data_IF_547765933942
#
_entry.id   IF_547765933942
#
_cell.length_a   1.000
_cell.length_b   1.000
_cell.length_c   1.000
_cell.angle_alpha   90.00
_cell.angle_beta   90.00
_cell.angle_gamma   90.00
#
_symmetry.space_group_name_H-M   'P 1'
#
loop_
_entity.id
_entity.type
_entity.pdbx_description
1 polymer ?
#
# COMPACT_ATOMS: atom_id res chain seq x y z
N UNK A 1 -4.61 12.25 11.90
CA UNK A 1 -5.46 11.59 12.65
C UNK A 1 -5.12 11.76 14.32
N UNK A 2 -3.57 11.19 14.49
CA UNK A 2 -2.98 11.71 16.13
C UNK A 2 -3.51 12.67 16.81
N UNK A 3 -3.28 13.92 15.96
CA UNK A 3 -3.40 15.21 15.95
C UNK A 3 -4.75 15.77 16.57
N UNK A 4 -5.41 15.27 15.68
CA UNK A 4 -7.14 15.34 16.08
C UNK A 4 -7.84 14.51 17.02
N UNK A 5 -6.59 13.34 17.42
CA UNK A 5 -7.51 12.94 18.76
C UNK A 5 -6.85 13.63 19.72
N UNK A 6 -5.55 14.16 19.68
CA UNK A 6 -5.01 14.86 20.67
C UNK A 6 -5.63 16.11 20.98
N UNK A 7 -6.30 16.63 20.19
CA UNK A 7 -6.73 18.05 19.95
C UNK A 7 -8.14 18.17 20.73
N UNK A 8 -8.57 16.71 20.99
CA UNK A 8 -9.96 15.71 21.41
C UNK A 8 -11.14 16.64 20.04
N UNK A 9 -10.86 16.34 18.44
CA UNK A 9 -11.56 16.79 17.69
C UNK A 9 -11.76 14.96 17.21
N UNK A 10 -11.41 14.17 17.60
CA UNK A 10 -11.61 13.03 17.38
C UNK A 10 -11.95 11.91 19.08
N UNK A 11 -12.24 10.71 18.86
CA UNK A 11 -12.28 9.69 19.84
C UNK A 11 -11.50 8.50 19.36
N UNK A 12 -11.16 8.28 20.85
CA UNK A 12 -10.42 6.89 20.62
C UNK A 12 -11.20 5.51 19.45
N UNK A 13 -12.28 5.57 19.19
CA UNK A 13 -13.33 4.79 18.58
C UNK A 13 -12.97 5.00 16.85
N UNK A 14 -12.84 6.69 16.62
CA UNK A 14 -12.76 7.03 15.38
C UNK A 14 -11.06 6.70 15.03
N UNK A 15 -10.08 7.42 16.18
CA UNK A 15 -8.67 6.72 15.66
C UNK A 15 -8.28 5.38 15.62
N UNK A 16 -8.76 4.29 16.11
CA UNK A 16 -9.21 3.08 15.85
C UNK A 16 -9.60 2.57 14.70
N UNK A 17 -10.39 2.89 14.38
CA UNK A 17 -11.46 2.67 12.99
C UNK A 17 -10.56 3.35 11.95
N UNK A 18 -10.00 4.72 11.92
CA UNK A 18 -9.08 4.98 10.66
C UNK A 18 -7.96 4.39 10.84
N UNK A 19 -6.90 3.72 12.15
CA UNK A 19 -5.83 2.98 11.66
C UNK A 19 -6.42 1.55 11.15
N UNK A 20 -7.16 0.95 11.31
CA UNK A 20 -7.64 -0.61 10.68
C UNK A 20 -8.12 -0.24 8.97
N UNK A 21 -8.76 0.89 8.99
CA UNK A 21 -9.37 0.99 7.45
C UNK A 21 -8.02 1.58 6.56
N UNK A 22 -6.59 2.39 7.31
CA UNK A 22 -5.82 2.65 6.53
C UNK A 22 -4.76 1.69 6.05
N UNK A 23 -4.42 0.78 7.48
CA UNK A 23 -3.64 -0.66 7.29
C UNK A 23 -4.24 -1.41 6.17
N UNK A 24 -5.69 -1.88 6.54
CA UNK A 24 -6.03 -2.67 5.35
C UNK A 24 -5.97 -1.91 4.02
N UNK A 25 -6.76 -0.91 3.74
CA UNK A 25 -6.09 -0.35 2.30
C UNK A 25 -5.02 0.08 1.88
N UNK A 26 -4.16 0.04 2.42
CA UNK A 26 -2.68 0.25 1.93
C UNK A 26 -2.15 -1.52 1.71
N UNK A 27 -2.62 -1.93 2.71
CA UNK A 27 -2.38 -3.61 2.28
C UNK A 27 -2.73 -4.52 1.38
N UNK A 28 -3.96 -3.87 0.87
CA UNK A 28 -4.67 -4.67 0.02
C UNK A 28 -3.99 -3.82 -1.03
N UNK A 29 -3.97 -2.53 -1.03
CA UNK A 29 -3.26 -1.82 -2.63
C UNK A 29 -1.68 -1.97 -3.02
N UNK A 30 -1.06 -2.51 -2.11
CA UNK A 30 0.26 -2.70 -2.45
C UNK A 30 0.33 -4.13 -2.57
N UNK A 31 -0.82 -4.98 -2.12
CA UNK A 31 -0.69 -6.58 -2.48
C UNK A 31 -1.23 -6.30 -4.03
N UNK A 32 -2.39 -5.24 -4.75
CA UNK A 32 -2.37 -5.58 -5.56
C UNK A 32 -1.73 -4.74 -7.04
N UNK A 33 -0.80 -4.26 -6.75
CA UNK A 33 0.11 -3.78 -7.16
C UNK A 33 1.29 -5.29 -7.42
N UNK A 34 1.57 -5.75 -6.57
CA UNK A 34 2.53 -7.12 -6.55
C UNK A 34 1.44 -8.03 -7.23
N UNK A 35 0.96 -8.20 -7.50
CA UNK A 35 -0.08 -9.43 -7.50
C UNK A 35 -0.24 -9.16 -9.30
N UNK A 36 -0.66 -8.18 -9.61
CA UNK A 36 -0.57 -7.46 -11.16
C UNK A 36 0.87 -7.80 -11.90
N UNK A 37 2.10 -7.12 -10.85
CA UNK A 37 3.12 -7.31 -11.24
C UNK A 37 3.85 -8.74 -11.90
N UNK A 38 3.19 -9.38 -10.80
CA UNK A 38 3.49 -10.99 -10.86
C UNK A 38 2.59 -11.74 -12.15
N UNK A 39 1.23 -11.16 -12.21
CA UNK A 39 0.51 -11.80 -13.42
C UNK A 39 1.31 -11.36 -14.66
N UNK A 40 1.87 -10.03 -15.25
CA UNK A 40 2.71 -9.42 -16.05
C UNK A 40 3.85 -10.30 -16.37
N UNK A 41 4.18 -10.58 -15.46
CA UNK A 41 5.81 -11.84 -15.55
C UNK A 41 7.03 -11.79 -14.68
N UNK A 42 7.00 -10.93 -13.74
CA UNK A 42 7.70 -10.04 -12.99
C UNK A 42 8.06 -10.86 -11.90
N UNK A 43 8.81 -11.59 -11.19
CA UNK A 43 9.13 -12.17 -10.30
C UNK A 43 9.25 -11.94 -9.08
N UNK A 44 9.83 -10.25 -9.22
CA UNK A 44 10.64 -8.91 -8.42
C UNK A 44 9.33 -8.75 -7.08
N UNK A 45 8.41 -9.19 -6.96
CA UNK A 45 7.45 -8.48 -5.87
C UNK A 45 7.27 -9.96 -4.92
N UNK A 46 7.60 -10.78 -5.87
CA UNK A 46 6.85 -12.58 -5.21
C UNK A 46 8.55 -13.15 -4.28
N UNK A 47 9.44 -12.70 -5.06
CA UNK A 47 11.12 -13.11 -4.52
C UNK A 47 11.47 -11.90 -3.24
N UNK A 48 10.88 -10.73 -3.30
CA UNK A 48 11.01 -9.49 -2.39
C UNK A 48 9.84 -9.95 -0.91
N UNK A 49 9.01 -11.00 -0.81
CA UNK A 49 7.82 -11.04 0.04
C UNK A 49 7.04 -10.05 -0.16
N UNK A 50 6.64 -9.48 -1.20
CA UNK A 50 5.52 -8.71 -1.47
C UNK A 50 4.35 -9.07 -1.70
N UNK A 51 4.08 -9.98 -2.50
CA UNK A 51 3.17 -11.14 -2.81
C UNK A 51 2.27 -11.66 -1.60
N UNK A 52 1.63 -10.58 -1.01
CA UNK A 52 1.52 -11.08 0.89
C UNK A 52 0.36 -10.15 1.30
N UNK A 53 -0.69 -10.57 2.04
CA UNK A 53 -1.60 -10.13 2.67
C UNK A 53 -1.10 -9.52 4.30
N UNK A 54 0.08 -9.32 4.54
CA UNK A 54 1.03 -9.19 5.90
C UNK A 54 1.29 -7.63 6.12
N UNK A 55 0.35 -6.92 6.64
CA UNK A 55 0.87 -5.51 6.50
C UNK A 55 1.99 -5.01 6.88
N UNK A 56 2.80 -5.73 7.34
CA UNK A 56 4.12 -5.76 8.02
C UNK A 56 5.22 -5.60 6.34
N UNK A 57 4.42 -6.44 5.84
CA UNK A 57 5.44 -6.87 5.03
C UNK A 57 5.44 -5.04 3.60
N UNK A 58 3.98 -4.09 3.87
CA UNK A 58 3.93 -3.26 3.17
C UNK A 58 4.27 -2.15 3.84
N UNK A 59 4.81 -2.10 5.60
CA UNK A 59 5.01 -0.87 6.08
C UNK A 59 6.54 0.20 5.99
N UNK A 60 6.04 0.87 6.30
CA UNK A 60 7.18 2.12 6.04
C UNK A 60 7.40 2.64 7.28
N UNK A 61 8.00 2.74 7.99
CA UNK A 61 8.00 3.60 9.54
C UNK A 61 8.48 4.77 9.90
N UNK A 62 8.94 5.20 8.70
CA UNK A 62 8.78 7.32 8.24
C UNK A 62 7.73 7.53 7.42
N UNK A 63 7.28 6.33 6.60
CA UNK A 63 5.57 7.23 5.43
C UNK A 63 4.79 6.75 7.08
N UNK A 64 4.56 5.75 7.56
CA UNK A 64 3.54 5.70 8.34
C UNK A 64 3.43 6.46 9.74
N UNK A 65 4.29 6.60 9.89
CA UNK A 65 4.32 7.92 11.08
C UNK A 65 3.65 9.08 10.60
N UNK A 66 3.83 9.47 9.20
CA UNK A 66 3.37 11.23 8.53
C UNK A 66 1.95 10.74 8.67
N UNK A 67 1.33 9.41 8.45
CA UNK A 67 -0.02 9.26 8.05
C UNK A 67 -0.64 9.43 9.31
N UNK A 68 0.26 8.87 10.98
CA UNK A 68 -0.84 9.11 12.13
C UNK A 68 -0.88 10.53 12.19
N UNK A 69 0.49 11.24 11.92
CA UNK A 69 0.77 12.63 12.85
C UNK A 69 -0.17 13.60 11.43
N UNK A 70 0.07 13.60 10.04
CA UNK A 70 -0.55 14.82 9.48
C UNK A 70 -1.31 13.92 8.53
N UNK A 71 -1.97 12.92 8.52
CA UNK A 71 -3.02 12.54 7.56
C UNK A 71 -2.30 12.48 6.13
N UNK A 72 -1.44 12.06 6.23
CA UNK A 72 -1.20 12.13 4.82
C UNK A 72 0.53 10.90 4.64
N UNK A 73 1.03 10.15 4.25
CA UNK A 73 2.46 9.81 4.39
C UNK A 73 1.83 8.50 2.71
N UNK A 74 3.21 7.29 3.06
CA UNK A 74 3.75 6.57 1.84
C UNK A 74 3.59 5.30 2.73
N UNK A 75 3.60 4.15 1.64
CA UNK A 75 3.03 2.70 2.14
C UNK A 75 4.80 2.27 1.60
N UNK A 76 5.76 1.32 2.60
CA UNK A 76 7.09 0.47 2.12
C UNK A 76 6.66 0.31 0.29
N UNK A 77 6.81 1.16 -0.51
CA UNK A 77 6.93 0.27 -2.16
C UNK A 77 6.98 -0.90 -2.59
N UNK A 78 6.11 -1.58 -3.06
CA UNK A 78 6.29 -2.75 -3.94
C UNK A 78 7.72 -2.76 -4.58
N UNK A 79 8.57 -3.17 -4.89
CA UNK A 79 9.52 -3.35 -6.20
C UNK A 79 9.27 -4.19 -7.67
N UNK A 80 9.54 -3.68 -8.61
CA UNK A 80 8.64 -3.70 -9.58
C UNK A 80 9.70 -3.79 -10.97
N UNK A 81 9.99 -4.85 -11.67
CA UNK A 81 10.99 -4.98 -12.81
C UNK A 81 10.19 -5.00 -14.47
N UNK A 82 9.96 -4.13 -15.06
CA UNK A 82 9.20 -3.66 -16.11
C UNK A 82 9.40 -4.15 -17.83
N UNK A 83 11.32 -4.53 -17.11
CA UNK A 83 11.87 -5.54 -17.87
C UNK A 83 11.28 -6.94 -18.38
N UNK A 84 10.61 -7.03 -17.25
CA UNK A 84 10.48 -8.75 -17.14
C UNK A 84 8.67 -8.52 -17.76
N UNK A 85 8.20 -7.75 -18.06
CA UNK A 85 6.74 -7.58 -18.23
C UNK A 85 7.01 -8.27 -19.76
N UNK A 86 5.56 -9.34 -19.74
CA UNK A 86 5.06 -9.56 -21.80
C UNK A 86 4.84 -8.12 -22.25
N UNK A 87 4.20 -7.48 -21.77
CA UNK A 87 3.69 -5.60 -22.60
C UNK A 87 4.28 -4.87 -22.03
N UNK A 88 5.83 -4.40 -21.95
CA UNK A 88 6.06 -3.26 -21.07
C UNK A 88 5.21 -1.94 -20.84
N UNK A 89 4.74 -1.45 -22.07
CA UNK A 89 3.58 -0.47 -21.99
C UNK A 89 2.36 -0.66 -21.00
N UNK A 90 1.48 -1.38 -21.66
CA UNK A 90 0.40 -2.21 -21.28
C UNK A 90 0.42 -2.42 -19.49
N UNK A 91 1.20 -3.12 -19.20
CA UNK A 91 1.48 -3.81 -17.80
C UNK A 91 2.24 -2.84 -16.96
N UNK A 92 2.76 -2.17 -17.29
CA UNK A 92 3.16 -1.07 -16.21
C UNK A 92 1.70 0.23 -15.72
N UNK A 93 1.12 0.23 -17.23
CA UNK A 93 0.10 1.00 -16.67
C UNK A 93 -1.02 0.20 -15.93
N UNK A 94 -1.33 -1.07 -16.20
CA UNK A 94 -2.03 -2.04 -14.97
C UNK A 94 -1.69 -2.04 -13.87
N UNK A 95 -0.41 -2.28 -14.10
CA UNK A 95 0.46 -2.26 -12.86
C UNK A 95 0.29 -0.95 -11.65
N UNK A 96 0.35 0.01 -12.44
CA UNK A 96 0.35 2.06 -11.48
C UNK A 96 -1.23 2.06 -11.25
N UNK A 97 -2.04 1.09 -11.68
CA UNK A 97 -3.62 0.93 -11.67
C UNK A 97 -4.39 0.26 -10.71
N UNK A 98 -3.78 -0.86 -10.33
CA UNK A 98 -3.94 -1.86 -9.47
C UNK A 98 -4.11 -1.98 -7.97
N UNK A 99 -3.58 -0.94 -7.47
CA UNK A 99 -3.46 -0.78 -6.23
C UNK A 99 -4.59 0.61 -6.41
N UNK A 100 -4.78 1.39 -6.82
CA UNK A 100 -5.33 2.50 -6.87
C UNK A 100 -7.45 1.79 -6.95
N UNK A 101 -7.35 0.78 -7.74
CA UNK A 101 -8.34 0.24 -8.04
C UNK A 101 -8.60 -0.97 -7.20
N UNK A 102 -7.85 -1.00 -6.35
CA UNK A 102 -8.36 -2.13 -4.98
C UNK A 102 -8.74 -1.38 -3.99
N UNK A 103 -9.40 -0.17 -3.95
CA UNK A 103 -9.70 0.38 -3.07
C UNK A 103 -11.19 1.20 -3.70
N UNK A 104 -11.50 1.03 -4.98
CA UNK A 104 -13.04 1.54 -5.27
C UNK A 104 -14.43 0.59 -4.66
#
# INVERSE_FOLDING_TARGET
MLLAYLEGGADAGQLVAWIVAVTLAITVHEYAHARRALAAGDHTPLESGRVTLNPLAHYDPVGTTFFLLAGFGWAKPVPVNPAAFRNRRWDSLWVALWGPLSNL
#
